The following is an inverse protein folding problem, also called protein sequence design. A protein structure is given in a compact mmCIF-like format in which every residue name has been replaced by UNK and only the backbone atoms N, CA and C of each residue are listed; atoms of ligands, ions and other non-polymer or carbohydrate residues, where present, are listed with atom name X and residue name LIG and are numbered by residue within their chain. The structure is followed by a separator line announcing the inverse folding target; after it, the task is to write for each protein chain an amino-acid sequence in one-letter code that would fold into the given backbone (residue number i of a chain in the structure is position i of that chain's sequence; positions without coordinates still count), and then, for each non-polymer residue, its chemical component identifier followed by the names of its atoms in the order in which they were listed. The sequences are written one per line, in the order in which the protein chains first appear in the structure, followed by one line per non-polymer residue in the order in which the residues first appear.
data_IF_190596900699
#
_entry.id   IF_190596900699
#
_cell.length_a   1.000
_cell.length_b   1.000
_cell.length_c   1.000
_cell.angle_alpha   90.00
_cell.angle_beta   90.00
_cell.angle_gamma   90.00
#
_symmetry.space_group_name_H-M   'P 1'
#
loop_
_entity.id
_entity.type
_entity.pdbx_description
1 polymer ?
#
# COMPACT_ATOMS: atom_id res chain seq x y z
N UNK A 1 16.39 12.19 16.08
CA UNK A 1 15.95 13.57 16.62
C UNK A 1 15.15 14.69 16.45
N UNK A 2 14.96 15.36 17.48
CA UNK A 2 13.83 16.91 16.97
C UNK A 2 14.62 17.57 15.76
N UNK A 3 13.77 17.36 14.97
CA UNK A 3 14.41 18.09 13.71
C UNK A 3 14.53 17.65 12.65
N UNK A 4 14.39 16.10 12.61
CA UNK A 4 14.48 14.74 11.15
C UNK A 4 13.33 14.55 10.61
N UNK A 5 13.42 14.48 9.38
CA UNK A 5 12.15 14.59 8.60
C UNK A 5 11.86 13.10 8.77
N UNK A 6 10.64 12.93 9.33
CA UNK A 6 9.78 11.68 9.62
C UNK A 6 8.80 11.05 8.76
N UNK A 7 8.12 11.93 7.54
CA UNK A 7 7.37 11.72 6.73
C UNK A 7 7.67 12.58 5.01
N UNK A 8 7.20 12.32 4.47
CA UNK A 8 7.55 12.86 2.97
C UNK A 8 6.20 12.45 2.07
N UNK A 9 4.99 13.46 1.57
CA UNK A 9 4.01 12.91 0.82
C UNK A 9 4.33 13.22 -0.31
N UNK A 10 4.12 12.68 -1.65
CA UNK A 10 4.67 13.13 -2.98
C UNK A 10 3.06 12.21 -3.41
N UNK A 11 3.09 13.12 -4.47
CA UNK A 11 2.08 12.78 -5.76
C UNK A 11 2.72 11.97 -7.30
N UNK A 12 2.71 10.77 -7.68
CA UNK A 12 3.19 10.15 -8.62
C UNK A 12 2.10 9.71 -10.16
N UNK A 13 1.56 10.23 -10.58
CA UNK A 13 0.95 10.09 -11.85
C UNK A 13 -0.54 9.80 -11.01
N UNK A 14 -0.93 10.82 -10.21
CA UNK A 14 -2.54 10.30 -9.60
C UNK A 14 -2.59 9.60 -8.47
N UNK A 15 -1.21 8.69 -7.99
CA UNK A 15 -1.12 8.21 -6.85
C UNK A 15 -0.28 8.38 -5.42
N UNK A 16 -0.81 9.03 -4.46
CA UNK A 16 -0.21 9.47 -3.29
C UNK A 16 0.31 8.50 -2.43
N UNK A 17 1.56 8.74 -2.32
CA UNK A 17 2.49 8.33 -1.36
C UNK A 17 3.17 8.72 -0.32
N UNK A 18 2.96 8.12 0.61
CA UNK A 18 3.61 8.64 2.26
C UNK A 18 4.81 8.15 2.11
N UNK A 19 5.96 8.47 2.16
CA UNK A 19 6.96 7.86 2.93
C UNK A 19 7.53 8.10 4.22
N UNK A 20 7.99 7.39 4.78
CA UNK A 20 7.98 7.13 6.28
C UNK A 20 9.35 6.51 6.51
N UNK A 21 10.22 7.80 7.26
CA UNK A 21 11.41 6.99 7.83
C UNK A 21 11.74 6.72 8.96
N UNK A 22 11.09 5.15 8.76
CA UNK A 22 11.02 4.51 10.10
C UNK A 22 12.21 3.11 10.60
N UNK A 23 13.35 3.67 9.63
CA UNK A 23 14.30 2.86 10.01
C UNK A 23 14.27 1.88 9.60
N UNK A 24 15.58 0.85 9.92
CA UNK A 24 16.05 -0.62 8.44
C UNK A 24 15.16 -2.02 9.08
N UNK A 25 14.38 -1.98 10.11
CA UNK A 25 13.75 -2.88 10.60
C UNK A 25 12.91 -4.29 9.51
N UNK A 26 12.67 -3.35 8.54
CA UNK A 26 11.71 -4.16 7.65
C UNK A 26 11.74 -3.10 5.69
N UNK A 27 12.69 -4.43 5.13
CA UNK A 27 12.59 -4.20 3.83
C UNK A 27 11.63 -4.48 2.86
N UNK A 28 11.27 -3.43 1.68
CA UNK A 28 10.16 -3.67 0.69
C UNK A 28 10.29 -5.23 0.01
N UNK A 29 9.25 -5.51 -0.34
CA UNK A 29 9.61 -7.05 -1.09
C UNK A 29 8.33 -7.10 -2.25
N UNK A 30 8.65 -7.75 -2.86
CA UNK A 30 8.02 -8.05 -4.47
C UNK A 30 6.50 -8.09 -4.20
N UNK A 31 5.99 -9.00 -3.07
CA UNK A 31 4.86 -8.92 -2.89
C UNK A 31 4.07 -7.97 -2.41
N UNK A 32 4.55 -6.33 -2.88
CA UNK A 32 3.98 -5.34 -3.31
C UNK A 32 4.49 -4.97 -4.08
N UNK A 33 4.15 -4.13 -4.83
CA UNK A 33 4.81 -3.80 -6.60
C UNK A 33 3.60 -2.68 -7.05
N UNK A 34 4.59 -1.56 -7.72
CA UNK A 34 3.94 -0.60 -8.43
C UNK A 34 3.54 -0.98 -10.19
N UNK A 35 2.74 -0.92 -10.52
CA UNK A 35 2.40 -1.22 -11.86
C UNK A 35 2.39 0.37 -12.73
N UNK A 36 2.97 0.52 -13.21
CA UNK A 36 3.24 1.85 -14.17
C UNK A 36 3.27 1.40 -15.48
N UNK A 37 1.88 2.11 -16.23
CA UNK A 37 1.24 2.17 -17.55
C UNK A 37 2.13 3.81 -17.95
N UNK A 38 3.22 2.54 -19.34
CA UNK A 38 3.34 4.07 -19.95
C UNK A 38 2.87 4.28 -21.38
N UNK A 39 2.46 5.73 -21.60
CA UNK A 39 1.29 5.69 -22.66
C UNK A 39 2.55 5.50 -24.28
N UNK A 40 3.72 5.56 -24.29
CA UNK A 40 4.23 5.52 -25.28
C UNK A 40 6.06 4.41 -25.15
N UNK A 41 6.56 3.96 -25.99
CA UNK A 41 7.53 3.24 -25.93
C UNK A 41 9.00 3.60 -25.48
N UNK A 42 9.16 5.50 -25.89
CA UNK A 42 10.20 6.14 -25.36
C UNK A 42 9.80 6.80 -23.67
N UNK A 43 9.14 6.74 -23.16
CA UNK A 43 8.26 6.98 -21.59
C UNK A 43 8.87 5.71 -21.18
N UNK A 44 8.16 4.59 -21.69
CA UNK A 44 8.79 3.19 -21.10
C UNK A 44 9.89 2.96 -20.73
N UNK A 45 10.96 3.13 -21.75
CA UNK A 45 12.01 2.93 -22.06
C UNK A 45 13.33 3.87 -20.60
N UNK A 46 12.79 5.17 -20.87
CA UNK A 46 13.25 6.19 -20.35
C UNK A 46 12.83 5.58 -18.27
N UNK A 47 11.61 4.96 -17.86
CA UNK A 47 11.01 5.04 -16.81
C UNK A 47 12.03 3.56 -16.65
N UNK A 48 12.07 2.64 -17.50
CA UNK A 48 12.80 1.56 -17.31
C UNK A 48 14.18 1.38 -16.73
N UNK A 49 15.07 2.54 -17.11
CA UNK A 49 16.17 2.91 -16.93
C UNK A 49 16.19 3.27 -15.92
N UNK A 50 15.38 4.32 -15.52
CA UNK A 50 15.71 4.98 -14.05
C UNK A 50 15.24 3.74 -12.91
N UNK A 51 13.96 3.35 -12.97
CA UNK A 51 13.81 2.37 -12.23
C UNK A 51 15.46 1.15 -11.97
N UNK A 52 15.77 0.71 -12.88
CA UNK A 52 16.65 -0.56 -13.15
C UNK A 52 17.98 -0.17 -12.56
N UNK A 53 18.54 1.55 -12.44
CA UNK A 53 19.83 1.72 -12.26
C UNK A 53 19.79 1.68 -10.74
N UNK A 54 21.00 0.44 -10.22
CA UNK A 54 21.34 0.34 -9.36
C UNK A 54 20.64 -0.61 -8.72
N UNK A 55 19.88 -1.11 -9.58
CA UNK A 55 18.15 -2.20 -9.04
C UNK A 55 18.41 -3.45 -9.21
N UNK A 56 17.67 -4.42 -9.13
CA UNK A 56 17.31 -6.17 -9.75
C UNK A 56 16.21 -6.39 -10.75
N UNK A 57 16.74 -6.61 -11.46
CA UNK A 57 16.02 -7.67 -12.51
C UNK A 57 15.45 -8.33 -12.20
N UNK A 58 13.81 -8.40 -12.19
CA UNK A 58 13.30 -9.64 -11.68
C UNK A 58 12.20 -10.23 -12.80
N UNK A 59 12.42 -9.93 -13.99
CA UNK A 59 11.79 -10.01 -15.44
C UNK A 59 12.39 -9.16 -16.01
N UNK A 60 13.02 -9.19 -17.26
CA UNK A 60 14.20 -8.33 -17.97
C UNK A 60 12.35 -8.04 -19.10
N UNK A 61 13.20 -6.08 -19.50
CA UNK A 61 12.14 -5.97 -20.20
C UNK A 61 12.10 -5.77 -21.15
N UNK A 62 10.81 -6.84 -22.10
CA UNK A 62 11.26 -7.65 -23.47
C UNK A 62 9.68 -7.95 -23.82
N UNK A 63 9.20 -7.91 -24.59
CA UNK A 63 7.88 -8.39 -25.50
C UNK A 63 7.63 -10.08 -25.18
N UNK A 64 6.67 -10.17 -24.16
CA UNK A 64 6.19 -11.16 -23.37
C UNK A 64 4.55 -11.77 -23.64
N UNK A 65 4.62 -12.80 -24.53
CA UNK A 65 3.31 -13.50 -25.44
C UNK A 65 1.84 -12.74 -25.06
N UNK A 66 1.80 -12.55 -23.34
CA UNK A 66 0.39 -12.64 -23.06
C UNK A 66 0.83 -11.10 -22.13
N UNK A 67 1.59 -10.65 -21.63
CA UNK A 67 1.88 -8.99 -21.51
C UNK A 67 2.22 -7.93 -22.49
N UNK A 68 2.95 -8.38 -23.32
CA UNK A 68 3.50 -7.31 -24.81
C UNK A 68 4.55 -6.81 -23.51
N UNK A 69 4.75 -5.74 -24.26
CA UNK A 69 6.54 -5.15 -23.81
C UNK A 69 6.15 -5.35 -22.37
N UNK A 70 7.01 -5.72 -21.56
CA UNK A 70 6.95 -5.74 -20.16
C UNK A 70 7.74 -5.49 -19.14
N UNK A 71 8.17 -5.48 -18.30
CA UNK A 71 9.86 -5.50 -17.43
C UNK A 71 9.16 -5.51 -15.92
N UNK A 72 9.72 -6.28 -14.52
CA UNK A 72 9.79 -6.30 -13.04
C UNK A 72 11.17 -5.51 -12.78
N UNK A 73 11.02 -5.29 -11.75
CA UNK A 73 13.05 -4.82 -11.52
C UNK A 73 12.28 -3.93 -10.15
N UNK A 74 13.71 -4.46 -8.83
CA UNK A 74 13.62 -3.70 -7.81
C UNK A 74 14.38 -2.49 -7.92
N UNK A 75 13.90 -1.23 -7.31
CA UNK A 75 14.90 -0.17 -7.93
C UNK A 75 16.31 -0.66 -6.46
N UNK A 76 16.45 0.88 -6.81
CA UNK A 76 17.92 0.30 -5.49
C UNK A 76 17.65 0.56 -4.50
N UNK A 77 16.66 1.08 -3.99
CA UNK A 77 15.78 0.98 -2.37
C UNK A 77 15.14 -0.44 -2.34
N UNK A 78 15.13 -1.27 -3.20
CA UNK A 78 14.22 -2.26 -3.07
C UNK A 78 12.60 -2.31 -3.55
N UNK A 79 12.50 -1.33 -2.98
CA UNK A 79 10.83 -0.93 -3.90
C UNK A 79 10.83 -1.94 -5.50
N UNK A 80 9.61 -2.47 -5.52
CA UNK A 80 9.50 -3.33 -6.64
C UNK A 80 8.35 -3.00 -7.48
N UNK A 81 8.78 -2.69 -8.65
CA UNK A 81 8.05 -1.78 -10.38
C UNK A 81 8.10 -2.66 -11.13
N UNK A 82 6.41 -2.63 -12.12
CA UNK A 82 6.24 -3.08 -12.80
C UNK A 82 5.90 -2.27 -13.96
N UNK A 83 6.99 -2.26 -15.26
CA UNK A 83 7.04 -1.44 -15.86
C UNK A 83 6.08 -1.80 -17.53
N UNK A 84 5.18 -1.39 -18.09
CA UNK A 84 4.56 -2.07 -19.53
C UNK A 84 3.81 -0.64 -20.63
N UNK A 85 3.40 -0.77 -21.37
CA UNK A 85 2.84 0.12 -22.08
C UNK A 85 1.18 -0.16 -21.77
N UNK A 86 1.12 1.14 -21.56
CA UNK A 86 -0.73 1.43 -20.98
C UNK A 86 -1.37 2.17 -21.94
N UNK A 87 -2.65 2.02 -22.12
CA UNK A 87 -3.73 2.88 -23.07
C UNK A 87 -3.80 4.05 -22.59
N UNK A 88 -3.23 5.14 -23.23
CA UNK A 88 -3.01 6.61 -23.44
C UNK A 88 -3.22 7.36 -22.11
N UNK A 89 -2.56 7.16 -21.04
CA UNK A 89 -2.07 7.76 -19.77
C UNK A 89 -1.02 7.20 -19.06
N UNK A 90 -0.20 7.60 -18.52
CA UNK A 90 0.67 7.50 -17.40
C UNK A 90 -0.20 7.32 -16.06
N UNK A 91 -0.36 6.20 -15.65
CA UNK A 91 -0.77 5.63 -14.23
C UNK A 91 -0.24 4.78 -13.61
N UNK A 92 0.50 5.24 -11.85
CA UNK A 92 0.64 4.00 -11.02
C UNK A 92 -0.22 3.39 -10.38
N UNK A 93 -0.54 2.01 -10.14
CA UNK A 93 -1.49 1.02 -9.68
C UNK A 93 -0.68 0.24 -8.97
N UNK A 94 -0.90 0.27 -7.51
CA UNK A 94 -0.34 -1.00 -6.41
C UNK A 94 -1.13 -2.42 -6.56
N UNK A 95 0.22 -3.26 -6.94
CA UNK A 95 -0.40 -4.30 -7.39
C UNK A 95 0.44 -5.58 -5.91
N UNK A 96 -0.18 -6.34 -5.64
CA UNK A 96 -0.94 -7.37 -4.31
C UNK A 96 -0.25 -8.29 -5.34
N UNK A 97 0.92 -8.97 -4.45
CA UNK A 97 0.76 -10.88 -5.25
C UNK A 97 0.35 -11.78 -4.08
N UNK A 98 -0.48 -12.37 -4.48
CA UNK A 98 -1.00 -13.58 -3.35
C UNK A 98 0.07 -14.76 -3.40
N UNK A 99 0.63 -15.42 -3.32
CA UNK A 99 1.93 -16.61 -3.53
C UNK A 99 1.74 -17.45 -2.65
N UNK A 100 2.39 -18.46 -2.63
CA UNK A 100 2.66 -19.62 -1.20
C UNK A 100 1.21 -20.27 -0.28
N UNK A 101 1.23 -19.40 0.93
CA UNK A 101 -0.18 -19.61 1.56
C UNK A 101 -1.23 -19.05 1.41
N UNK A 102 -1.14 -18.07 0.62
CA UNK A 102 -2.13 -17.68 0.22
C UNK A 102 -2.58 -17.55 -1.39
N UNK A 103 -1.77 -18.45 -2.08
CA UNK A 103 -2.38 -18.60 -3.39
C UNK A 103 -3.86 -19.21 -3.28
N UNK A 104 -5.02 -19.24 -4.28
CA UNK A 104 -6.10 -19.45 -4.38
C UNK A 104 -6.79 -18.54 -3.63
N UNK A 105 -6.63 -17.21 -2.70
CA UNK A 105 -6.98 -16.75 -1.62
C UNK A 105 -7.77 -15.35 -2.10
N UNK A 106 -6.95 -14.90 -3.27
CA UNK A 106 -7.21 -13.70 -4.15
C UNK A 106 -8.74 -13.06 -4.21
N UNK A 107 -9.73 -14.03 -4.59
CA UNK A 107 -10.78 -13.53 -4.90
C UNK A 107 -11.49 -13.35 -3.32
N UNK A 108 -11.40 -13.99 -2.26
CA UNK A 108 -11.29 -13.84 -1.31
C UNK A 108 -11.32 -12.71 -0.47
N UNK A 109 -10.13 -12.40 -0.64
CA UNK A 109 -9.14 -11.11 -0.05
C UNK A 109 -10.46 -9.99 -1.41
N UNK A 110 -10.62 -10.15 -2.27
CA UNK A 110 -10.96 -8.96 -3.13
C UNK A 110 -12.44 -8.60 -2.26
N UNK A 111 -12.95 -9.73 -2.62
CA UNK A 111 -14.74 -9.75 -1.72
C UNK A 111 -14.91 -9.14 -0.30
N UNK A 112 -13.60 -9.11 0.66
CA UNK A 112 -13.54 -8.68 1.45
C UNK A 112 -12.85 -7.59 2.05
N UNK A 113 -12.49 -6.94 1.20
CA UNK A 113 -11.95 -5.14 1.35
C UNK A 113 -13.04 -4.94 0.26
N UNK A 114 -13.56 -5.31 -0.49
CA UNK A 114 -14.62 -4.51 -1.19
C UNK A 114 -15.60 -3.96 -0.41
N UNK A 115 -15.78 -5.34 0.87
CA UNK A 115 -17.15 -5.21 1.81
C UNK A 115 -17.01 -4.47 3.06
N UNK A 116 -15.53 -4.13 3.19
CA UNK A 116 -14.82 -3.31 4.37
C UNK A 116 -14.82 -2.16 3.67
N UNK A 117 -13.85 -1.81 3.02
CA UNK A 117 -13.98 -0.22 2.12
C UNK A 117 -15.20 0.38 1.34
N UNK A 118 -15.92 -0.69 0.88
CA UNK A 118 -16.31 -0.38 -0.28
C UNK A 118 -15.83 0.08 -1.41
N UNK A 119 -16.56 -0.44 -3.13
CA UNK A 119 -15.76 -0.64 -4.03
C UNK A 119 -16.30 -1.58 -5.21
N UNK A 120 -15.48 -1.93 -5.86
CA UNK A 120 -16.03 -3.45 -6.98
C UNK A 120 -14.86 -3.67 -7.83
N UNK A 121 -15.16 -4.85 -8.25
CA UNK A 121 -14.09 -5.69 -9.30
C UNK A 121 -14.02 -5.05 -10.78
N UNK A 122 -13.01 -4.82 -11.43
CA UNK A 122 -13.24 -3.69 -12.57
C UNK A 122 -12.85 -4.93 -13.64
N UNK A 123 -11.72 -5.61 -13.47
CA UNK A 123 -11.41 -7.11 -14.73
C UNK A 123 -10.88 -8.05 -13.97
N UNK A 124 -11.32 -9.39 -14.57
CA UNK A 124 -11.36 -10.67 -14.12
C UNK A 124 -9.88 -11.14 -15.18
N UNK A 125 -8.99 -11.83 -14.75
CA UNK A 125 -7.96 -12.81 -15.54
C UNK A 125 -8.11 -14.08 -15.08
N UNK A 126 -8.17 -15.42 -15.75
CA UNK A 126 -8.59 -15.95 -14.88
C UNK A 126 -7.23 -16.97 -15.77
N UNK A 127 -6.73 -18.17 -15.23
CA UNK A 127 -5.36 -19.03 -15.71
C UNK A 127 -5.78 -20.25 -15.61
N UNK A 128 -5.07 -21.01 -15.54
CA UNK A 128 -5.82 -22.69 -15.61
C UNK A 128 -6.58 -23.30 -14.93
N UNK A 129 -7.97 -24.01 -14.69
CA UNK A 129 -8.90 -24.50 -14.25
C UNK A 129 -9.70 -23.07 -13.59
N UNK A 130 -10.04 -22.22 -14.28
CA UNK A 130 -10.90 -20.99 -14.11
C UNK A 130 -10.38 -19.99 -13.14
N UNK A 131 -9.19 -20.60 -12.34
CA UNK A 131 -8.71 -20.11 -11.29
C UNK A 131 -8.67 -18.22 -11.47
N UNK A 132 -8.51 -17.47 -10.32
CA UNK A 132 -7.97 -16.28 -10.85
C UNK A 132 -6.87 -16.28 -10.66
N UNK A 133 -6.30 -15.58 -11.75
CA UNK A 133 -4.65 -14.95 -12.05
C UNK A 133 -4.22 -13.65 -11.87
N UNK A 134 -5.22 -13.09 -11.96
CA UNK A 134 -5.18 -11.33 -11.40
C UNK A 134 -6.27 -10.68 -11.99
N UNK A 135 -6.20 -9.64 -11.02
CA UNK A 135 -7.63 -8.50 -11.25
C UNK A 135 -7.60 -7.43 -10.70
N UNK A 136 -8.31 -6.69 -11.32
CA UNK A 136 -8.13 -5.57 -11.02
C UNK A 136 -9.71 -5.03 -10.36
N UNK A 137 -8.89 -3.86 -8.95
CA UNK A 137 -10.43 -3.71 -8.40
C UNK A 137 -10.14 -2.36 -7.81
N UNK A 138 -11.11 -1.56 -7.56
CA UNK A 138 -11.17 -0.26 -6.70
C UNK A 138 -11.73 -0.70 -5.28
N UNK A 139 -11.03 0.29 -4.39
CA UNK A 139 -11.30 0.60 -2.70
C UNK A 139 -11.08 2.14 -2.61
N UNK A 140 -12.73 2.51 -2.35
CA UNK A 140 -12.69 4.08 -2.21
C UNK A 140 -12.64 4.93 -3.02
N UNK A 141 -12.83 4.21 -4.50
CA UNK A 141 -12.52 4.91 -5.67
C UNK A 141 -11.04 5.02 -6.02
N UNK A 142 -9.74 4.35 -5.24
CA UNK A 142 -8.63 3.93 -6.17
C UNK A 142 -8.25 2.56 -6.53
N UNK A 143 -7.50 2.51 -7.64
CA UNK A 143 -7.28 1.02 -7.98
C UNK A 143 -5.88 0.46 -7.68
N UNK A 144 -6.35 -0.85 -7.46
CA UNK A 144 -5.36 -1.82 -7.16
C UNK A 144 -5.52 -3.17 -8.49
N UNK A 145 -4.88 -3.57 -8.28
CA UNK A 145 -4.31 -5.16 -9.09
C UNK A 145 -3.80 -5.92 -8.06
N UNK A 146 -4.79 -6.95 -8.11
CA UNK A 146 -4.15 -8.45 -7.19
C UNK A 146 -3.57 -9.47 -8.30
N UNK A 147 -2.90 -10.32 -8.03
CA UNK A 147 -2.32 -11.40 -8.75
C UNK A 147 -2.16 -12.43 -7.55
N UNK A 148 -2.71 -13.87 -8.38
CA UNK A 148 -2.19 -15.54 -7.82
C UNK A 148 -1.38 -16.10 -7.96
N UNK A 149 -0.54 -16.04 -7.56
CA UNK A 149 0.95 -17.11 -8.09
C UNK A 149 0.71 -18.07 -7.92
N UNK A 150 0.63 -19.49 -8.80
CA UNK A 150 1.19 -20.76 -8.06
C UNK A 150 2.61 -20.94 -7.62
N UNK A 151 3.05 -19.82 -8.12
CA UNK A 151 5.09 -20.44 -8.08
C UNK A 151 5.36 -20.02 -6.38
N UNK A 152 6.07 -20.74 -6.28
CA UNK A 152 6.75 -20.48 -4.94
C UNK A 152 7.74 -19.44 -5.09
N UNK A 153 7.77 -18.27 -3.90
CA UNK A 153 8.14 -17.36 -3.85
C UNK A 153 9.21 -16.98 -2.55
N UNK A 154 10.13 -16.42 -2.47
CA UNK A 154 11.08 -16.62 -1.14
C UNK A 154 10.35 -15.34 -0.46
N UNK A 155 9.76 -14.41 -1.03
CA UNK A 155 9.30 -13.44 -0.32
C UNK A 155 8.07 -13.25 0.24
N UNK A 156 7.33 -12.27 1.40
CA UNK A 156 6.18 -12.51 1.71
C UNK A 156 5.97 -10.98 1.66
N UNK A 157 4.41 -10.32 2.07
CA UNK A 157 3.93 -9.12 3.12
C UNK A 157 5.24 -8.43 4.53
N UNK A 158 5.68 -7.29 3.93
CA UNK A 158 6.42 -6.84 5.54
C UNK A 158 5.60 -5.52 5.11
N UNK A 159 5.78 -5.14 6.85
CA UNK A 159 5.33 -3.33 6.88
C UNK A 159 6.47 -2.54 6.40
N UNK A 160 7.21 -2.73 5.10
CA UNK A 160 7.60 -2.07 4.65
C UNK A 160 7.15 -1.31 3.42
N UNK A 161 5.55 -1.98 3.20
CA UNK A 161 4.79 -1.46 2.42
C UNK A 161 3.36 -1.49 2.86
N UNK A 162 3.05 -0.32 2.92
CA UNK A 162 1.38 -0.45 3.42
C UNK A 162 0.33 0.33 3.03
N UNK A 163 -0.99 -0.30 3.13
CA UNK A 163 -2.02 0.99 2.44
C UNK A 163 -2.87 1.47 3.64
N UNK A 164 -2.24 2.80 2.91
CA UNK A 164 -3.82 3.86 4.11
C UNK A 164 -5.01 4.06 3.29
N UNK A 165 -6.23 4.86 4.21
CA UNK A 165 -7.37 5.53 3.58
C UNK A 165 -7.26 6.54 5.17
N UNK A 166 -7.76 7.55 4.34
CA UNK A 166 -8.40 8.67 5.10
C UNK A 166 -9.48 8.09 5.95
N UNK A 167 -9.88 8.39 7.15
CA UNK A 167 -10.76 7.76 7.23
C UNK A 167 -11.74 9.10 8.13
N UNK A 168 -12.99 8.83 8.06
CA UNK A 168 -13.79 10.69 8.32
C UNK A 168 -14.06 10.85 9.89
N UNK A 169 -14.18 9.81 10.25
CA UNK A 169 -14.02 9.41 11.73
C UNK A 169 -13.84 8.41 12.68
N UNK A 170 -13.87 8.80 13.91
CA UNK A 170 -14.28 7.06 14.74
C UNK A 170 -14.82 6.38 14.28
N UNK A 171 -16.22 6.27 13.97
CA UNK A 171 -17.01 4.72 13.35
C UNK A 171 -16.65 4.31 12.55
N UNK A 172 -15.88 5.55 11.33
CA UNK A 172 -15.31 4.53 10.31
C UNK A 172 -14.10 3.86 10.82
N UNK A 173 -13.41 4.44 11.57
CA UNK A 173 -12.09 4.28 11.81
C UNK A 173 -12.55 2.12 12.72
N UNK A 174 -13.58 2.55 13.65
CA UNK A 174 -13.44 0.99 14.57
C UNK A 174 -14.27 0.24 13.56
N UNK A 175 -15.06 0.49 12.92
CA UNK A 175 -15.19 -0.31 12.08
C UNK A 175 -14.58 -1.28 10.94
N UNK A 176 -13.79 -0.24 10.71
CA UNK A 176 -12.44 -0.84 9.45
C UNK A 176 -11.37 -1.74 10.46
N UNK A 177 -10.78 -1.27 11.36
CA UNK A 177 -10.04 -1.76 12.74
C UNK A 177 -10.74 -2.96 13.06
N UNK A 178 -12.04 -3.40 13.53
CA UNK A 178 -12.30 -4.50 14.03
C UNK A 178 -12.60 -5.68 12.77
N UNK A 179 -13.13 -5.02 11.45
CA UNK A 179 -13.05 -6.01 10.55
C UNK A 179 -11.81 -6.85 10.17
N UNK A 180 -10.92 -5.71 9.64
CA UNK A 180 -9.37 -6.16 9.36
C UNK A 180 -8.65 -6.75 10.43
N UNK A 181 -8.91 -6.80 11.74
CA UNK A 181 -8.01 -7.43 12.61
C UNK A 181 -9.31 -8.45 13.56
N UNK A 182 -9.98 -8.99 12.82
CA UNK A 182 -10.60 -10.17 13.38
C UNK A 182 -9.79 -11.17 13.25
N UNK A 183 -9.49 -11.62 12.27
CA UNK A 183 -8.75 -12.84 12.31
C UNK A 183 -7.47 -12.51 11.59
N UNK A 184 -7.25 -11.14 11.72
CA UNK A 184 -5.66 -10.39 11.57
C UNK A 184 -5.21 -10.05 13.05
N UNK A 185 -3.97 -9.22 13.08
CA UNK A 185 -3.21 -8.63 14.31
C UNK A 185 -3.26 -7.10 14.24
N UNK A 186 -3.08 -6.52 15.21
CA UNK A 186 -3.25 -5.44 16.16
C UNK A 186 -1.95 -4.71 15.84
N UNK A 187 -1.51 -3.47 15.21
CA UNK A 187 0.08 -3.16 15.64
C UNK A 187 0.20 -1.60 16.18
N UNK A 188 1.14 -1.20 16.78
CA UNK A 188 1.06 0.38 17.30
C UNK A 188 0.22 1.40 16.44
N UNK A 189 0.04 2.74 16.88
CA UNK A 189 -0.54 3.90 15.92
C UNK A 189 -0.97 3.38 14.78
N UNK A 190 -2.18 2.55 15.24
CA UNK A 190 -3.05 2.81 13.50
C UNK A 190 -2.68 1.53 12.81
N UNK A 191 -1.75 1.00 12.92
CA UNK A 191 -1.35 -0.07 11.88
C UNK A 191 -2.10 -0.97 11.83
N UNK A 192 -2.17 -2.18 10.83
CA UNK A 192 -3.24 -3.20 10.71
C UNK A 192 -2.46 -4.20 10.23
N UNK A 193 -2.87 -5.53 10.26
CA UNK A 193 -2.36 -6.65 9.76
C UNK A 193 -3.57 -7.52 9.54
N UNK A 194 -4.25 -7.52 7.98
CA UNK A 194 -5.47 -8.16 7.89
C UNK A 194 -4.73 -9.97 7.88
N UNK A 195 -5.68 -10.77 7.86
CA UNK A 195 -5.68 -12.14 7.69
C UNK A 195 -4.94 -12.73 6.78
N UNK A 196 -4.02 -11.94 5.95
CA UNK A 196 -3.86 -12.35 4.43
C UNK A 196 -2.20 -12.03 4.54
N UNK A 197 -1.96 -11.13 5.93
CA UNK A 197 -0.31 -10.48 6.15
C UNK A 197 -0.28 -9.32 5.46
N UNK A 198 -1.61 -8.82 4.49
CA UNK A 198 -1.14 -7.30 4.20
C UNK A 198 -1.14 -6.21 5.23
N UNK A 199 -0.55 -4.89 5.24
CA UNK A 199 -0.61 -4.15 5.96
C UNK A 199 -1.57 -2.97 5.94
N UNK A 200 -2.29 -2.56 7.01
CA UNK A 200 -2.39 -1.64 6.39
C UNK A 200 -2.32 -0.46 7.76
N UNK A 201 -3.07 1.12 7.23
CA UNK A 201 -2.57 1.92 8.37
C UNK A 201 -4.37 3.15 8.02
N UNK A 202 -4.22 3.57 9.96
CA UNK A 202 -5.36 4.28 9.41
C UNK A 202 -5.26 6.20 10.04
N UNK A 203 -5.47 7.02 8.60
CA UNK A 203 -4.93 8.19 8.34
C UNK A 203 -6.39 8.91 8.49
N UNK A 204 -6.45 10.15 9.51
CA UNK A 204 -7.21 11.09 9.69
C UNK A 204 -6.45 12.39 9.77
N UNK A 205 -7.74 13.23 8.87
CA UNK A 205 -7.06 14.31 8.74
C UNK A 205 -7.08 15.25 10.05
N UNK A 206 -7.69 15.44 11.08
CA UNK A 206 -7.48 16.24 11.91
C UNK A 206 -6.77 15.28 13.31
N UNK A 207 -6.17 14.24 12.95
CA UNK A 207 -5.08 13.31 13.43
C UNK A 207 -3.35 14.21 13.28
N UNK A 208 -3.46 14.29 11.62
CA UNK A 208 -2.55 14.87 11.19
C UNK A 208 -2.45 16.45 11.54
N UNK A 209 -3.42 17.16 11.28
CA UNK A 209 -3.24 18.20 11.71
C UNK A 209 -2.72 18.88 13.19
N UNK A 210 -3.49 17.38 14.24
CA UNK A 210 -3.09 18.14 15.64
C UNK A 210 -1.36 17.13 15.53
N UNK A 211 -0.75 16.12 15.13
CA UNK A 211 0.40 16.13 15.19
C UNK A 211 1.88 17.01 14.06
N UNK A 212 0.99 17.37 13.17
CA UNK A 212 1.83 18.47 12.46
C UNK A 212 1.46 19.72 12.94
N UNK A 213 0.77 20.27 13.60
CA UNK A 213 0.52 21.82 14.54
C UNK A 213 1.72 22.32 14.33
N UNK A 214 1.83 23.34 14.43
CA UNK A 214 2.87 24.70 14.64
C UNK A 214 3.08 24.85 15.81
N UNK A 215 2.01 24.58 16.65
CA UNK A 215 2.70 24.45 18.47
C UNK A 215 3.10 23.23 18.23
N UNK A 216 4.33 23.26 18.58
CA UNK A 216 5.38 21.86 18.93
C UNK A 216 5.05 21.70 19.85
N UNK A 217 4.16 21.96 21.65
CA UNK A 217 4.28 21.46 22.51
C UNK A 217 2.41 20.76 22.78
N UNK A 218 1.71 20.83 21.85
CA UNK A 218 0.50 20.63 21.72
C UNK A 218 0.69 19.23 20.29
N UNK A 219 1.68 19.55 19.36
CA UNK A 219 1.85 18.31 18.42
C UNK A 219 2.74 17.46 19.11
N UNK A 220 3.79 17.66 20.26
CA UNK A 220 4.18 16.55 20.58
C UNK A 220 3.19 16.15 21.84
N UNK A 221 2.34 16.60 22.93
CA UNK A 221 1.41 15.96 23.21
C UNK A 221 0.42 14.92 22.74
N UNK A 222 0.04 15.24 21.60
CA UNK A 222 -0.77 14.27 20.68
C UNK A 222 -0.36 13.04 20.09
N UNK A 223 1.21 13.62 19.61
CA UNK A 223 2.18 12.27 19.10
C UNK A 223 2.49 11.26 20.49
N UNK A 224 2.55 12.00 21.56
CA UNK A 224 2.82 11.07 22.52
C UNK A 224 1.50 10.01 22.48
N UNK A 225 0.65 10.89 22.87
CA UNK A 225 -0.50 9.79 23.12
C UNK A 225 -0.75 8.94 21.65
N UNK A 226 -0.72 9.43 20.47
CA UNK A 226 -0.78 8.01 19.50
C UNK A 226 -0.04 6.88 19.70
N UNK A 227 1.39 7.18 20.22
CA UNK A 227 2.46 6.26 20.47
C UNK A 227 1.99 4.78 22.04
N UNK A 228 1.26 5.96 22.38
CA UNK A 228 0.34 4.46 23.19
C UNK A 228 -0.89 3.91 22.76
N UNK A 229 -0.97 3.92 21.58
CA UNK A 229 -2.51 3.57 21.35
C UNK A 229 -2.20 2.31 20.28
N UNK A 230 -2.52 0.90 20.27
CA UNK A 230 -2.65 0.48 18.92
C UNK A 230 -3.73 1.19 17.88
N UNK A 231 -5.10 0.65 18.12
CA UNK A 231 -6.23 1.24 17.68
C UNK A 231 -6.28 2.74 18.08
N UNK A 232 -6.26 3.89 16.68
CA UNK A 232 -6.53 5.24 16.67
C UNK A 232 -7.46 5.45 18.14
N UNK A 233 -8.15 6.62 18.82
CA UNK A 233 -8.51 6.70 19.70
C UNK A 233 -8.81 8.60 19.18
N UNK A 234 -9.27 9.32 18.31
CA UNK A 234 -9.45 10.73 17.97
C UNK A 234 -10.15 11.37 19.34
N UNK A 235 -10.59 11.33 20.22
CA UNK A 235 -11.01 11.69 21.40
C UNK A 235 -9.64 12.09 22.34
N UNK A 236 -8.89 11.04 22.26
CA UNK A 236 -7.94 10.81 23.47
C UNK A 236 -7.03 11.88 22.98
N UNK A 237 -6.31 11.30 21.58
CA UNK A 237 -5.58 12.33 20.80
C UNK A 237 -5.72 13.56 20.95
N UNK A 238 -7.28 14.13 20.92
CA UNK A 238 -7.75 15.81 20.59
C UNK A 238 -7.68 15.95 22.18
N UNK A 239 -7.78 15.43 23.00
CA UNK A 239 -7.75 15.74 24.54
C UNK A 239 -6.23 16.18 24.67
N UNK A 240 -5.46 15.13 24.38
CA UNK A 240 -3.72 15.64 25.01
C UNK A 240 -3.39 16.74 24.37
N UNK A 241 -3.88 17.02 22.61
CA UNK A 241 -4.17 18.86 21.85
C UNK A 241 -3.71 19.58 22.82
N UNK A 242 -5.01 19.41 22.95
CA UNK A 242 -5.94 20.39 24.11
C UNK A 242 -4.99 21.12 25.60
N UNK A 243 -4.45 20.03 25.99
CA UNK A 243 -3.86 20.02 27.28
C UNK A 243 -5.10 19.66 27.89
N UNK A 244 -6.33 19.10 28.32
CA UNK A 244 -7.30 19.22 29.28
C UNK A 244 -7.12 18.01 29.51
N UNK A 245 -6.40 17.74 30.49
CA UNK A 245 -6.66 15.98 31.46
C UNK A 245 -7.53 15.89 32.78
#
# INVERSE_FOLDING_TARGET
EIGDLLTITLELAGCEFLLLNGGDDFSPSPAISYVVNCENEEQLLNVWKQLNHDGETLMPLTDYPELGKFGWTNDRYGFSWQVRLGENLQTIIPCIMFANNNYGLAQAAIDEWIAIFGGKQTFVIKGKEDRLRASGFQLRGHDLIIMDSPEKHTFTFTMANSFYFYFKDQTDIDKVWEALTYDGKEWPCGWMEDRYGVFWQTLNKDLLNWTNSSDSEKARHATQEMYKMKKINLAQIKQAFDGTN
#
